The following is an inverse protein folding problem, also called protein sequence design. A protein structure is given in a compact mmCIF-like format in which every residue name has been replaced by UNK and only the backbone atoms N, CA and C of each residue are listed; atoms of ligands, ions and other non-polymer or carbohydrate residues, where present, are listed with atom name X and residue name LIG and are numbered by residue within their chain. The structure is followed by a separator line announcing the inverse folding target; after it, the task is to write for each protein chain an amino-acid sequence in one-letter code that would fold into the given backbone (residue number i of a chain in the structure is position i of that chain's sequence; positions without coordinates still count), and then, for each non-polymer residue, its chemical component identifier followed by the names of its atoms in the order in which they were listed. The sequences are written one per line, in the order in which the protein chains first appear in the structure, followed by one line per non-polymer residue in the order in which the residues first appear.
data_IF_437511845870
#
_entry.id   IF_437511845870
#
_cell.length_a   1.000
_cell.length_b   1.000
_cell.length_c   1.000
_cell.angle_alpha   90.00
_cell.angle_beta   90.00
_cell.angle_gamma   90.00
#
_symmetry.space_group_name_H-M   'P 1'
#
loop_
_entity.id
_entity.type
_entity.pdbx_description
1 polymer ?
#
# COMPACT_ATOMS: atom_id res chain seq x y z
N UNK A 1 -11.33 8.73 -15.68
CA UNK A 1 -10.29 7.87 -14.46
C UNK A 1 -10.14 8.50 -13.41
N UNK A 2 -10.08 8.48 -12.19
CA UNK A 2 -9.67 8.57 -11.02
C UNK A 2 -8.14 8.66 -11.19
N UNK A 3 -7.53 9.90 -11.29
CA UNK A 3 -5.93 10.16 -11.33
C UNK A 3 -5.58 10.35 -9.72
N UNK A 4 -5.81 9.28 -9.08
CA UNK A 4 -5.47 8.54 -7.62
C UNK A 4 -3.71 8.98 -7.55
N UNK A 5 -3.26 10.04 -6.94
CA UNK A 5 -1.88 9.39 -6.22
C UNK A 5 -1.40 8.93 -5.31
N UNK A 6 -1.51 7.69 -4.08
CA UNK A 6 -1.07 7.42 -2.94
C UNK A 6 0.12 7.51 -2.84
N UNK A 7 0.17 8.65 -1.40
CA UNK A 7 1.45 8.74 -0.67
C UNK A 7 1.62 7.90 0.48
N UNK A 8 3.07 7.27 0.54
CA UNK A 8 3.42 6.52 1.71
C UNK A 8 4.22 6.92 2.04
N UNK A 9 4.08 6.96 3.38
CA UNK A 9 5.05 8.16 4.83
C UNK A 9 5.31 7.02 5.79
N UNK A 10 6.34 7.81 6.09
CA UNK A 10 7.29 6.89 7.43
C UNK A 10 7.22 8.04 8.61
N UNK A 11 6.38 8.09 9.05
CA UNK A 11 5.96 9.54 10.53
C UNK A 11 6.12 8.42 11.51
N UNK A 12 6.66 8.40 12.91
CA UNK A 12 6.51 8.36 14.03
C UNK A 12 5.52 9.20 14.57
N UNK A 13 5.46 10.44 14.29
CA UNK A 13 4.76 11.17 15.32
C UNK A 13 3.25 11.27 14.73
N UNK A 14 2.80 10.36 13.92
CA UNK A 14 1.68 10.20 13.52
C UNK A 14 0.29 9.97 14.81
N UNK A 15 1.39 9.58 15.70
CA UNK A 15 0.11 9.66 17.34
C UNK A 15 -0.54 11.11 17.17
N UNK A 16 0.22 11.96 17.35
CA UNK A 16 -0.17 13.31 17.34
C UNK A 16 -1.01 13.91 16.59
N UNK A 17 -1.40 13.06 15.11
CA UNK A 17 -2.05 13.06 14.29
C UNK A 17 -3.69 12.26 14.64
N UNK A 18 -3.44 11.45 15.69
CA UNK A 18 -4.54 10.08 15.31
C UNK A 18 -4.49 9.41 16.89
N UNK A 19 -4.92 10.41 18.00
CA UNK A 19 -5.16 10.43 19.33
C UNK A 19 -6.42 9.13 19.32
N UNK A 20 -7.15 8.64 17.88
CA UNK A 20 -8.69 8.22 18.25
C UNK A 20 -8.61 6.60 17.70
N UNK A 21 -7.39 6.16 16.94
CA UNK A 21 -7.42 4.63 16.82
C UNK A 21 -6.38 3.99 16.17
N UNK A 22 -6.48 2.79 16.80
CA UNK A 22 -5.75 1.58 17.14
C UNK A 22 -5.60 1.44 15.15
N UNK A 23 -4.21 1.12 15.36
CA UNK A 23 -3.81 0.34 14.14
C UNK A 23 -2.37 0.51 14.08
N UNK A 24 -1.76 -0.42 13.08
CA UNK A 24 0.01 0.00 12.74
C UNK A 24 0.27 0.58 11.64
N UNK A 25 -0.64 0.68 10.50
CA UNK A 25 -0.67 1.66 9.51
C UNK A 25 -1.73 1.51 9.07
N UNK A 26 -2.55 3.30 9.09
CA UNK A 26 -3.83 4.13 8.76
C UNK A 26 -3.97 4.67 7.41
N UNK A 27 -4.99 4.63 6.60
CA UNK A 27 -5.39 4.79 5.70
C UNK A 27 -6.29 6.07 6.23
N UNK A 28 -5.88 7.34 5.22
CA UNK A 28 -6.46 8.79 5.80
C UNK A 28 -7.74 8.36 4.50
N UNK A 29 -9.17 8.39 4.76
CA UNK A 29 -9.64 8.52 3.42
C UNK A 29 -10.64 9.50 3.11
N UNK A 30 -9.71 11.04 3.49
CA UNK A 30 -11.07 12.34 3.37
C UNK A 30 -11.83 12.41 1.85
N UNK A 31 -12.87 12.23 2.46
CA UNK A 31 -13.97 12.60 0.83
C UNK A 31 -13.92 13.88 0.25
N UNK A 32 -14.37 14.12 -0.68
CA UNK A 32 -14.04 15.31 -1.66
C UNK A 32 -13.43 16.38 -2.10
N UNK A 33 -12.43 16.57 -3.02
CA UNK A 33 -11.69 17.15 -3.21
C UNK A 33 -10.02 16.72 -3.45
N UNK A 34 -9.28 16.43 -4.02
CA UNK A 34 -8.52 16.78 -4.88
C UNK A 34 -6.89 16.45 -3.66
N UNK A 35 -7.21 15.60 -2.37
CA UNK A 35 -6.16 15.25 -1.49
C UNK A 35 -5.99 14.29 -1.84
N UNK A 36 -4.10 13.96 -2.16
CA UNK A 36 -3.94 12.20 -2.36
C UNK A 36 -4.19 11.70 -0.52
N UNK A 37 -4.54 10.38 -1.27
CA UNK A 37 -4.40 9.52 -0.36
C UNK A 37 -3.24 8.93 0.14
N UNK A 38 -3.33 9.10 1.78
CA UNK A 38 -2.03 8.84 2.37
C UNK A 38 -2.20 7.61 3.05
N UNK A 39 -1.26 6.63 3.19
CA UNK A 39 -0.94 5.64 3.83
C UNK A 39 0.57 5.62 4.35
N UNK A 40 0.26 6.07 6.44
CA UNK A 40 1.61 6.04 6.52
C UNK A 40 1.82 4.97 7.95
N UNK A 41 3.34 4.17 7.71
CA UNK A 41 4.00 3.62 8.60
C UNK A 41 3.92 4.42 9.83
N UNK A 42 4.36 3.52 10.77
CA UNK A 42 5.17 4.40 12.18
C UNK A 42 6.73 4.32 12.00
N UNK A 43 7.24 3.56 11.58
CA UNK A 43 8.36 3.28 11.17
C UNK A 43 8.67 2.46 9.34
N UNK A 44 10.15 3.45 9.33
CA UNK A 44 10.73 2.38 7.86
C UNK A 44 10.85 0.71 8.06
N UNK A 45 11.23 0.62 9.34
CA UNK A 45 10.77 -0.65 9.73
C UNK A 45 9.37 -1.57 9.26
N UNK A 46 8.27 -0.75 10.01
CA UNK A 46 7.42 -1.84 9.85
C UNK A 46 6.78 -1.34 8.18
N UNK A 47 7.51 -0.41 7.42
CA UNK A 47 7.09 -0.14 6.28
C UNK A 47 7.57 -1.37 5.45
N UNK A 48 8.84 -1.69 5.81
CA UNK A 48 9.37 -2.71 5.00
C UNK A 48 8.84 -3.90 5.19
N UNK A 49 8.69 -4.39 6.53
CA UNK A 49 7.82 -5.65 6.96
C UNK A 49 6.78 -5.89 6.28
N UNK A 50 6.37 -4.51 6.09
CA UNK A 50 4.77 -5.06 5.39
C UNK A 50 4.80 -4.82 3.78
N UNK A 51 5.57 -3.99 3.11
CA UNK A 51 5.99 -3.82 1.50
C UNK A 51 7.40 -4.24 1.01
N UNK A 52 7.61 -5.04 1.00
CA UNK A 52 8.96 -5.99 0.68
C UNK A 52 9.00 -6.30 -0.83
N UNK A 53 10.33 -6.54 -0.95
CA UNK A 53 10.50 -6.65 -2.30
C UNK A 53 8.87 -7.40 -3.51
N UNK A 54 8.47 -8.72 -2.94
CA UNK A 54 7.46 -9.96 -3.32
C UNK A 54 6.00 -8.69 -3.48
N UNK A 55 5.88 -8.39 -2.79
CA UNK A 55 4.70 -7.11 -2.67
C UNK A 55 4.99 -6.16 -3.66
N UNK A 56 5.82 -5.76 -3.51
CA UNK A 56 6.29 -4.56 -4.51
C UNK A 56 5.82 -5.22 -6.26
N UNK A 57 6.60 -6.43 -6.15
CA UNK A 57 6.24 -7.25 -7.57
C UNK A 57 4.92 -6.81 -8.00
N UNK A 58 4.04 -7.47 -7.30
CA UNK A 58 3.00 -7.24 -7.19
C UNK A 58 2.12 -5.99 -8.02
N UNK A 59 2.66 -4.77 -6.97
CA UNK A 59 2.43 -3.23 -6.71
C UNK A 59 2.34 -2.90 -8.64
N UNK A 60 3.55 -2.97 -8.94
CA UNK A 60 4.14 -2.62 -9.64
C UNK A 60 3.81 -3.33 -11.53
N UNK A 61 3.20 -4.80 -11.31
CA UNK A 61 2.16 -5.21 -12.50
C UNK A 61 1.01 -4.50 -12.30
N UNK A 62 0.21 -4.52 -10.82
CA UNK A 62 -1.18 -3.82 -10.80
C UNK A 62 -1.44 -2.65 -11.17
N UNK A 63 0.09 -1.72 -11.03
CA UNK A 63 0.21 -0.51 -11.50
C UNK A 63 -0.68 -0.03 -13.02
N UNK A 64 -1.55 0.74 -13.26
CA UNK A 64 -2.35 0.74 -14.96
C UNK A 64 -2.97 0.35 -15.47
N UNK A 65 -3.39 -1.63 -14.96
CA UNK A 65 -3.47 -2.27 -15.11
C UNK A 65 -5.27 -2.27 -14.34
N UNK A 66 -6.03 -3.09 -15.91
CA UNK A 66 -7.29 -3.57 -15.17
C UNK A 66 -7.55 -4.46 -14.06
N UNK A 67 -8.71 -5.39 -13.71
CA UNK A 67 -9.02 -6.25 -13.18
C UNK A 67 -7.71 -7.18 -13.68
N UNK A 68 -7.20 -8.03 -12.49
CA UNK A 68 -6.42 -9.02 -12.74
C UNK A 68 -6.67 -10.23 -11.74
N UNK A 69 -6.65 -11.36 -12.46
CA UNK A 69 -6.81 -12.60 -11.48
C UNK A 69 -5.86 -12.91 -10.81
N UNK A 70 -6.17 -13.72 -9.17
CA UNK A 70 -4.70 -14.30 -8.47
C UNK A 70 -4.18 -14.79 -9.28
N UNK A 71 -4.63 -15.84 -10.27
CA UNK A 71 -3.48 -17.46 -11.39
C UNK A 71 -2.90 -16.26 -11.65
N UNK A 72 -3.65 -15.10 -12.58
CA UNK A 72 -2.91 -14.62 -14.01
C UNK A 72 -1.85 -13.56 -13.49
N UNK A 73 -1.90 -13.44 -12.09
CA UNK A 73 -1.26 -12.32 -11.10
C UNK A 73 0.50 -13.15 -11.17
N UNK A 74 -0.11 -14.24 -10.48
CA UNK A 74 1.07 -15.45 -10.20
C UNK A 74 1.79 -15.75 -11.41
N UNK A 75 1.24 -16.13 -12.68
CA UNK A 75 2.39 -16.59 -13.68
C UNK A 75 2.54 -14.91 -14.30
N UNK A 76 2.27 -13.74 -13.82
CA UNK A 76 2.87 -12.91 -14.80
C UNK A 76 4.11 -12.54 -13.64
N UNK A 77 4.07 -12.60 -12.35
CA UNK A 77 5.55 -12.67 -11.39
C UNK A 77 5.86 -13.91 -11.48
N UNK A 78 5.89 -15.21 -11.73
CA UNK A 78 6.80 -16.18 -11.79
C UNK A 78 6.68 -16.62 -10.82
N UNK A 79 5.72 -16.74 -9.77
CA UNK A 79 5.61 -17.64 -8.24
C UNK A 79 4.30 -18.07 -8.41
N UNK A 80 4.39 -19.32 -6.95
CA UNK A 80 3.05 -19.71 -6.79
C UNK A 80 2.07 -19.30 -6.75
N UNK A 81 0.93 -19.65 -6.93
CA UNK A 81 -0.47 -19.09 -6.71
C UNK A 81 -1.02 -19.10 -5.07
N UNK A 82 -0.28 -19.23 -3.98
CA UNK A 82 -0.32 -19.31 -2.40
C UNK A 82 0.05 -18.07 -2.10
N UNK A 83 1.46 -18.19 -2.63
CA UNK A 83 2.34 -17.40 -2.17
C UNK A 83 1.86 -15.64 -2.43
N UNK A 84 1.36 -15.23 -3.50
CA UNK A 84 0.59 -14.59 -4.57
C UNK A 84 -0.64 -14.17 -3.51
N UNK A 85 -1.54 -15.19 -3.77
CA UNK A 85 -2.64 -15.01 -2.65
C UNK A 85 -2.15 -14.20 -1.05
N UNK A 86 -1.40 -14.84 -0.59
CA UNK A 86 -0.82 -14.07 0.79
C UNK A 86 -0.31 -12.97 0.40
N UNK A 87 0.91 -12.47 -0.26
CA UNK A 87 0.89 -11.37 -0.19
C UNK A 87 -0.09 -10.10 -0.84
N UNK A 88 -0.84 -10.49 -1.95
CA UNK A 88 -2.06 -9.95 -2.39
C UNK A 88 -3.04 -9.74 -1.23
N UNK A 89 -3.59 -10.33 -0.37
CA UNK A 89 -4.26 -10.14 0.49
C UNK A 89 -3.57 -8.90 1.93
N UNK A 90 -2.40 -9.25 2.36
CA UNK A 90 -1.47 -7.76 2.85
C UNK A 90 -1.94 -6.86 1.62
N UNK A 91 -1.70 -6.92 1.11
CA UNK A 91 -2.10 -4.97 0.17
C UNK A 91 -3.07 -4.91 -0.05
N UNK A 92 -4.13 -5.79 0.20
CA UNK A 92 -5.76 -5.31 0.18
C UNK A 92 -5.69 -5.12 1.31
N UNK A 93 -5.56 -5.38 2.70
CA UNK A 93 -5.97 -4.86 3.76
C UNK A 93 -5.03 -4.07 4.10
N UNK A 94 -3.95 -3.40 3.30
CA UNK A 94 -3.23 -2.07 3.40
C UNK A 94 -3.96 -1.04 2.44
N UNK A 95 -4.96 -1.49 1.86
CA UNK A 95 -5.25 -0.72 0.76
C UNK A 95 -4.88 -0.45 -0.44
N UNK A 96 -4.08 -1.14 -0.91
CA UNK A 96 -3.17 -0.86 -1.95
C UNK A 96 -3.40 -1.56 -3.14
N UNK A 97 -4.15 -2.77 -2.77
CA UNK A 97 -5.23 -3.35 -3.89
C UNK A 97 -6.33 -3.57 -3.58
N UNK A 98 -7.67 -3.46 -4.14
CA UNK A 98 -9.09 -3.55 -3.95
C UNK A 98 -9.26 -5.40 -4.59
N UNK A 99 -10.04 -5.90 -3.95
CA UNK A 99 -10.55 -7.22 -4.32
C UNK A 99 -12.19 -7.34 -4.91
N UNK A 100 -12.55 -7.20 -6.08
CA UNK A 100 -14.08 -7.14 -6.18
C UNK A 100 -15.13 -8.50 -6.20
N UNK A 101 -15.83 -8.66 -6.82
CA UNK A 101 -17.24 -9.43 -6.00
C UNK A 101 -16.54 -10.91 -7.09
N UNK A 102 -15.70 -10.78 -8.01
CA UNK A 102 -15.29 -12.09 -8.73
C UNK A 102 -13.77 -12.22 -7.77
N UNK A 103 -13.57 -11.86 -7.13
CA UNK A 103 -12.06 -12.32 -6.60
C UNK A 103 -10.95 -11.82 -7.28
N UNK A 104 -10.91 -11.12 -7.96
CA UNK A 104 -10.08 -10.51 -9.10
C UNK A 104 -9.60 -8.90 -8.46
N UNK A 105 -8.24 -8.90 -8.64
CA UNK A 105 -7.74 -7.29 -7.63
C UNK A 105 -7.22 -6.37 -8.58
N UNK A 106 -7.45 -5.13 -8.60
CA UNK A 106 -7.13 -4.12 -8.68
C UNK A 106 -6.28 -2.96 -8.07
N UNK A 107 -5.61 -2.08 -8.73
CA UNK A 107 -4.93 -1.01 -8.17
C UNK A 107 -5.97 0.10 -8.18
N UNK A 108 -6.43 0.57 -7.27
CA UNK A 108 -7.54 1.87 -7.78
C UNK A 108 -6.68 3.31 -7.66
N UNK A 109 -5.13 3.02 -8.04
CA UNK A 109 -4.10 4.36 -7.99
C UNK A 109 -3.55 4.26 -8.95
N UNK A 110 -3.21 5.75 -9.93
CA UNK A 110 -2.04 5.81 -11.17
C UNK A 110 -0.83 5.36 -10.69
N UNK A 111 -0.47 6.17 -9.38
CA UNK A 111 0.58 6.31 -9.12
C UNK A 111 0.62 6.34 -7.91
N UNK A 112 2.15 5.17 -7.23
CA UNK A 112 2.36 4.88 -5.68
C UNK A 112 3.50 6.16 -5.50
N UNK A 113 3.67 7.22 -4.77
CA UNK A 113 5.32 7.75 -4.15
C UNK A 113 5.30 7.34 -2.63
N UNK A 114 6.28 7.87 -2.32
CA UNK A 114 7.27 7.27 -1.01
C UNK A 114 7.84 8.06 -0.47
N UNK A 115 7.27 8.58 0.55
CA UNK A 115 8.48 9.88 0.91
C UNK A 115 8.56 8.92 2.30
N UNK A 116 10.29 9.21 2.76
CA UNK A 116 10.70 8.91 3.53
C UNK A 116 11.90 9.56 4.06
N UNK A 117 12.15 10.30 4.99
CA UNK A 117 13.18 10.86 5.85
C UNK A 117 13.82 10.05 7.11
N UNK A 118 15.39 10.33 6.70
CA UNK A 118 15.77 9.59 7.74
C UNK A 118 16.81 10.87 8.66
N UNK A 119 16.63 11.28 9.80
CA UNK A 119 17.51 12.36 10.43
C UNK A 119 17.84 11.64 11.18
N UNK A 120 19.51 12.45 11.51
CA UNK A 120 20.11 11.75 12.61
C UNK A 120 19.32 11.79 13.96
N UNK A 121 19.61 10.55 14.93
CA UNK A 121 19.42 11.01 16.40
C UNK A 121 19.69 12.16 17.05
N UNK A 122 18.81 12.83 17.68
CA UNK A 122 19.69 13.69 18.44
C UNK A 122 20.36 13.69 19.52
N UNK A 123 21.80 14.27 19.75
CA UNK A 123 22.62 14.22 20.19
C UNK A 123 22.06 13.89 21.88
N UNK A 124 22.60 13.44 22.76
CA UNK A 124 21.99 12.70 24.40
C UNK A 124 22.01 13.88 24.91
#
# INVERSE_FOLDING_TARGET
MTTGTLTITTDPDWKTALRKAGGIAQKSLTTKQNQPDILNFESPGAFFANLNERRWALLRIMLGQGTVGVRELARRVGRDVKGVHTDASVLVSLGLLQRNSNGALCCPYDRIRVDMLMEPEPAP
#
